data_IF_998918086003
#
_entry.id   IF_998918086003
#
_cell.length_a   1.000
_cell.length_b   1.000
_cell.length_c   1.000
_cell.angle_alpha   90.00
_cell.angle_beta   90.00
_cell.angle_gamma   90.00
#
_symmetry.space_group_name_H-M   'P 1'
#
loop_
_entity.id
_entity.type
_entity.pdbx_description
1 polymer ?
#
# COMPACT_ATOMS: atom_id res chain seq x y z
N UNK A 1 -11.00 -3.18 -8.17
CA UNK A 1 -11.18 -4.42 -8.31
C UNK A 1 -10.71 -5.12 -9.32
N UNK A 2 -11.68 -5.64 -10.37
CA UNK A 2 -11.26 -5.51 -11.55
C UNK A 2 -9.70 -5.53 -12.45
N UNK A 3 -9.32 -4.36 -12.44
CA UNK A 3 -7.47 -4.17 -12.73
C UNK A 3 -7.04 -4.87 -12.12
N UNK A 4 -7.19 -4.83 -10.32
CA UNK A 4 -6.08 -5.56 -9.61
C UNK A 4 -5.98 -7.65 -9.77
N UNK A 5 -7.49 -8.08 -10.26
CA UNK A 5 -7.61 -9.14 -10.67
C UNK A 5 -6.69 -9.59 -12.20
N UNK A 6 -7.08 -8.35 -12.84
CA UNK A 6 -6.16 -8.57 -14.32
C UNK A 6 -5.14 -8.82 -14.30
N UNK A 7 -4.45 -8.18 -13.54
CA UNK A 7 -2.50 -7.63 -13.19
C UNK A 7 -2.27 -9.10 -12.47
N UNK A 8 -3.32 -9.32 -11.55
CA UNK A 8 -2.70 -10.99 -11.08
C UNK A 8 -2.56 -11.91 -12.39
N UNK A 9 -3.36 -11.95 -13.10
CA UNK A 9 -3.96 -13.26 -13.94
C UNK A 9 -2.61 -13.00 -14.83
N UNK A 10 -2.01 -11.79 -15.28
CA UNK A 10 -1.14 -11.50 -16.06
C UNK A 10 0.11 -12.27 -15.73
N UNK A 11 0.43 -11.75 -14.10
CA UNK A 11 1.30 -11.77 -13.67
C UNK A 11 1.56 -13.57 -13.10
N UNK A 12 1.00 -14.46 -13.49
CA UNK A 12 0.60 -16.00 -13.52
C UNK A 12 0.39 -15.92 -11.25
N UNK A 13 -0.30 -15.02 -10.98
CA UNK A 13 -0.36 -15.43 -9.49
C UNK A 13 -1.41 -15.33 -8.98
N UNK A 14 -1.39 -16.83 -8.09
CA UNK A 14 -2.78 -16.95 -7.38
C UNK A 14 -3.67 -15.97 -6.87
N UNK A 15 -4.30 -15.35 -7.11
CA UNK A 15 -5.33 -14.28 -6.51
C UNK A 15 -6.76 -14.10 -7.28
N UNK A 16 -7.24 -14.57 -6.50
CA UNK A 16 -8.79 -14.58 -5.79
C UNK A 16 -9.93 -13.00 -5.53
N UNK A 17 -11.12 -13.17 -5.74
CA UNK A 17 -11.93 -12.99 -5.31
C UNK A 17 -12.10 -12.86 -3.97
N UNK A 18 -11.70 -14.03 -3.36
CA UNK A 18 -11.75 -14.79 -1.35
C UNK A 18 -10.99 -13.69 -1.16
N UNK A 19 -9.60 -14.16 -1.56
CA UNK A 19 -8.58 -12.76 -1.36
C UNK A 19 -8.92 -11.59 -0.67
N UNK A 20 -9.38 -10.92 -1.85
CA UNK A 20 -10.11 -9.56 -1.73
C UNK A 20 -10.71 -9.78 -0.39
N UNK A 21 -11.73 -10.50 -0.44
CA UNK A 21 -12.89 -10.34 0.39
C UNK A 21 -12.38 -10.67 1.65
N UNK A 22 -11.57 -11.56 2.40
CA UNK A 22 -10.30 -11.86 3.71
C UNK A 22 -10.13 -10.30 3.93
N UNK A 23 -8.71 -10.03 2.65
CA UNK A 23 -8.08 -8.71 3.36
C UNK A 23 -9.20 -7.27 3.35
N UNK A 24 -10.57 -7.38 3.03
CA UNK A 24 -10.51 -5.88 3.39
C UNK A 24 -11.70 -6.20 4.90
N UNK A 25 -11.67 -7.59 5.41
CA UNK A 25 -12.39 -7.51 6.51
C UNK A 25 -11.05 -7.15 7.82
N UNK A 26 -10.15 -7.01 7.14
CA UNK A 26 -8.31 -7.03 8.12
C UNK A 26 -8.12 -5.72 8.10
N UNK A 27 -7.78 -4.96 6.57
CA UNK A 27 -7.58 -4.05 6.38
C UNK A 27 -8.14 -2.87 7.01
N UNK A 28 -8.00 -1.44 7.63
CA UNK A 28 -8.52 -0.69 7.69
C UNK A 28 -8.59 0.24 6.79
N UNK A 29 -9.98 1.31 6.85
CA UNK A 29 -9.84 2.59 5.90
C UNK A 29 -9.00 3.54 6.27
N UNK A 30 -7.77 3.67 6.16
CA UNK A 30 -6.79 4.98 7.01
C UNK A 30 -7.69 6.39 6.66
N UNK A 31 -7.47 6.62 5.28
CA UNK A 31 -7.88 7.77 4.81
C UNK A 31 -9.18 7.66 3.60
N UNK A 32 -10.13 8.66 3.72
CA UNK A 32 -11.22 8.77 2.65
C UNK A 32 -10.73 9.90 2.20
N UNK A 33 -9.89 9.95 0.73
CA UNK A 33 -9.95 11.00 0.05
C UNK A 33 -10.73 11.99 -0.45
N UNK A 34 -12.46 11.40 -0.59
CA UNK A 34 -12.99 12.11 -1.10
C UNK A 34 -13.81 13.64 -0.40
N UNK A 35 -12.67 13.62 0.72
CA UNK A 35 -13.53 15.00 1.34
C UNK A 35 -12.15 15.99 1.64
N UNK A 36 -11.03 15.38 0.85
CA UNK A 36 -9.77 16.27 1.06
C UNK A 36 -9.50 15.90 -0.37
N UNK A 37 -8.55 17.34 -1.10
CA UNK A 37 -7.29 17.63 -2.10
C UNK A 37 -6.49 16.74 -1.82
N UNK A 38 -6.30 15.79 -3.60
CA UNK A 38 -5.10 15.44 -3.63
C UNK A 38 -3.57 15.32 -3.14
N UNK A 39 -3.73 16.65 -3.26
CA UNK A 39 -2.52 17.82 -2.90
C UNK A 39 -2.50 17.74 -1.44
N UNK A 40 -3.37 17.93 -0.65
CA UNK A 40 -3.23 17.26 0.77
C UNK A 40 -2.78 16.17 1.18
N UNK A 41 -3.11 15.32 0.60
CA UNK A 41 -2.81 13.65 0.85
C UNK A 41 -0.69 13.67 0.72
N UNK A 42 -0.57 14.40 -0.50
CA UNK A 42 0.51 14.35 -1.03
C UNK A 42 1.28 15.24 -0.18
N UNK A 43 0.96 16.19 0.42
CA UNK A 43 1.72 17.15 1.80
C UNK A 43 1.43 16.08 2.46
N UNK A 44 0.87 15.64 3.04
CA UNK A 44 0.69 15.00 4.39
C UNK A 44 1.79 13.86 4.62
N UNK A 45 2.35 13.31 3.64
CA UNK A 45 3.32 11.94 2.95
C UNK A 45 2.59 11.48 1.94
N UNK A 46 1.98 11.45 1.30
CA UNK A 46 0.90 10.79 0.69
C UNK A 46 1.24 9.33 0.45
N UNK A 47 1.46 8.17 -0.63
CA UNK A 47 1.58 6.94 -0.31
C UNK A 47 2.59 6.51 0.69
N UNK A 48 3.69 7.01 0.34
CA UNK A 48 4.75 6.41 1.60
C UNK A 48 3.96 6.90 2.76
N UNK A 49 3.56 7.17 3.18
CA UNK A 49 2.86 7.63 4.52
C UNK A 49 2.08 6.89 4.74
N UNK A 50 1.20 6.63 4.29
CA UNK A 50 0.26 6.10 4.40
C UNK A 50 0.72 4.02 4.35
N UNK A 51 1.54 3.43 3.58
CA UNK A 51 2.30 2.12 3.72
C UNK A 51 3.12 2.44 4.89
N UNK A 52 3.94 3.39 4.96
CA UNK A 52 4.08 3.41 6.60
C UNK A 52 3.19 3.03 7.79
N UNK A 53 2.42 3.52 7.92
CA UNK A 53 1.66 3.41 8.56
C UNK A 53 1.10 1.84 8.73
N UNK A 54 0.65 1.40 7.63
CA UNK A 54 0.35 0.09 7.38
C UNK A 54 1.36 -0.98 8.03
N UNK A 55 2.73 -0.77 7.67
CA UNK A 55 4.07 -1.21 7.86
C UNK A 55 4.26 -1.35 9.52
N UNK A 56 4.10 -0.31 10.63
CA UNK A 56 3.93 -0.08 11.83
C UNK A 56 2.86 -1.16 12.34
N UNK A 57 1.59 -0.97 11.35
CA UNK A 57 0.25 -2.11 11.84
C UNK A 57 0.53 -3.44 11.80
N UNK A 58 1.98 -3.41 11.36
CA UNK A 58 2.28 -5.34 10.69
C UNK A 58 1.46 -5.52 9.38
N UNK A 59 0.43 -5.10 8.61
CA UNK A 59 -0.60 -5.00 7.41
C UNK A 59 -0.03 -5.63 6.26
N UNK A 60 1.19 -4.83 6.23
CA UNK A 60 1.80 -5.53 4.45
C UNK A 60 3.26 -6.26 4.68
N UNK A 61 3.83 -6.75 3.93
CA UNK A 61 4.82 -7.24 3.86
C UNK A 61 6.24 -6.43 2.96
N UNK A 62 6.67 -5.71 3.99
CA UNK A 62 7.89 -5.23 3.68
C UNK A 62 9.02 -5.42 2.76
N UNK A 63 9.31 -7.04 3.03
CA UNK A 63 10.44 -7.61 2.26
C UNK A 63 9.93 -7.88 0.77
N UNK A 64 9.05 -7.20 0.33
CA UNK A 64 8.50 -7.09 -0.71
C UNK A 64 9.69 -6.51 -1.86
N UNK A 65 10.03 -6.97 -3.13
CA UNK A 65 10.72 -6.15 -4.11
C UNK A 65 9.93 -5.04 -4.67
N UNK A 66 10.69 -4.07 -4.86
CA UNK A 66 10.45 -2.59 -5.59
C UNK A 66 11.21 -1.82 -6.81
N UNK A 67 10.62 -1.19 -7.30
CA UNK A 67 11.30 -0.93 -9.22
C UNK A 67 12.71 0.00 -8.58
N UNK A 68 12.43 1.00 -7.70
CA UNK A 68 13.03 2.27 -7.30
C UNK A 68 14.28 1.48 -5.61
N UNK A 69 14.16 0.48 -5.38
CA UNK A 69 14.79 0.17 -3.91
C UNK A 69 14.94 -1.38 -3.97
N UNK A 70 15.45 -2.06 -3.40
CA UNK A 70 15.36 -3.10 -3.11
C UNK A 70 14.79 -3.76 -2.64
N UNK A 71 13.84 -3.30 -1.39
CA UNK A 71 12.52 -4.32 -0.63
C UNK A 71 11.99 -2.63 -0.46
N UNK A 72 10.40 -2.42 -0.34
CA UNK A 72 9.09 -2.16 0.54
C UNK A 72 10.36 -1.44 1.81
N UNK A 73 10.61 -1.99 2.36
CA UNK A 73 11.06 -1.55 3.89
C UNK A 73 12.12 -0.49 3.29
N UNK A 74 13.50 -0.78 2.33
CA UNK A 74 14.36 0.36 2.08
C UNK A 74 13.34 1.53 1.81
N UNK A 75 12.67 1.35 0.78
CA UNK A 75 11.97 2.48 0.71
C UNK A 75 11.15 3.31 1.21
N UNK A 76 10.56 2.33 2.64
CA UNK A 76 9.84 3.48 3.61
C UNK A 76 10.53 3.90 4.26
N UNK A 77 12.31 3.55 4.80
CA UNK A 77 13.05 4.36 5.38
C UNK A 77 13.71 5.70 4.52
N UNK A 78 13.31 5.53 3.63
CA UNK A 78 14.28 6.82 2.75
C UNK A 78 12.85 7.78 2.69
N UNK A 79 11.79 7.40 2.33
CA UNK A 79 10.89 7.85 1.93
C UNK A 79 9.38 8.22 2.99
N UNK A 80 9.68 8.00 3.87
CA UNK A 80 8.17 7.81 4.73
C UNK A 80 8.91 9.05 5.39
N UNK A 81 7.94 10.08 5.92
CA UNK A 81 8.02 11.74 6.17
C UNK A 81 8.00 11.31 7.98
N UNK A 82 7.69 10.03 8.22
CA UNK A 82 8.12 10.15 9.43
C UNK A 82 8.98 9.46 9.68
N UNK A 83 10.16 8.75 9.18
CA UNK A 83 11.24 8.59 9.03
C UNK A 83 12.61 9.44 9.00
N UNK A 84 12.07 10.53 8.38
CA UNK A 84 13.06 12.12 7.65
C UNK A 84 13.02 12.83 9.31
#
# INVERSE_FOLDING_TARGET
MLHLLAAAQEGEVDFTMTDIDRLSRHVPVLCKVANMHREDVHRAGGIMGLLGELDAAGLIDASAYTVHTKTMKEALCRWDVKNQ
#
